data_IF_317035452982
#
_entry.id   IF_317035452982
#
_cell.length_a   1.000
_cell.length_b   1.000
_cell.length_c   1.000
_cell.angle_alpha   90.00
_cell.angle_beta   90.00
_cell.angle_gamma   90.00
#
_symmetry.space_group_name_H-M   'P 1'
#
loop_
_entity.id
_entity.type
_entity.pdbx_description
1 polymer ?
#
# COMPACT_ATOMS: atom_id res chain seq x y z
N UNK A 1 -9.75 18.49 -2.58
CA UNK A 1 -9.43 17.66 -3.62
C UNK A 1 -8.72 17.47 -3.71
N UNK A 2 -8.52 15.97 -2.87
CA UNK A 2 -7.18 14.98 -2.71
C UNK A 2 -7.04 14.43 -4.13
N UNK A 3 -5.85 14.74 -4.18
CA UNK A 3 -4.75 14.13 -5.76
C UNK A 3 -4.29 12.79 -5.20
N UNK A 4 -4.70 11.20 -5.05
CA UNK A 4 -4.30 10.24 -4.62
C UNK A 4 -3.94 9.77 -6.05
N UNK A 5 -2.20 8.99 -5.51
CA UNK A 5 -0.95 8.42 -6.83
C UNK A 5 -0.97 7.57 -5.85
N UNK A 6 -2.12 6.37 -6.04
CA UNK A 6 -2.00 5.21 -5.48
C UNK A 6 -1.02 3.99 -6.79
N UNK A 7 0.09 3.53 -6.38
CA UNK A 7 0.77 2.67 -6.91
C UNK A 7 -0.15 1.15 -7.37
N UNK A 8 -0.69 0.54 -8.03
CA UNK A 8 -1.28 -0.12 -8.18
C UNK A 8 -0.43 -1.43 -8.74
N UNK A 9 0.06 -2.48 -8.06
CA UNK A 9 0.62 -3.66 -8.74
C UNK A 9 -0.84 -4.55 -9.22
N UNK A 10 -0.79 -4.63 -10.56
CA UNK A 10 -1.67 -5.71 -11.19
C UNK A 10 -0.88 -7.33 -10.90
N UNK A 11 -1.59 -8.14 -10.37
CA UNK A 11 -1.31 -9.34 -10.37
C UNK A 11 0.55 -9.98 -10.37
N UNK A 12 0.31 -11.80 -9.81
CA UNK A 12 1.63 -11.58 -9.83
C UNK A 12 2.58 -11.08 -11.06
N UNK A 13 3.78 -10.45 -11.12
CA UNK A 13 4.57 -9.30 -11.95
C UNK A 13 5.52 -11.05 -11.91
N UNK A 14 5.95 -11.50 -12.45
CA UNK A 14 6.78 -12.70 -12.83
C UNK A 14 7.98 -12.33 -13.58
N UNK A 15 9.33 -11.32 -12.87
CA UNK A 15 10.31 -11.08 -13.10
C UNK A 15 10.96 -12.11 -13.62
N UNK A 16 11.55 -11.95 -15.01
CA UNK A 16 12.20 -12.44 -15.76
C UNK A 16 13.11 -11.65 -15.98
N UNK A 17 14.26 -11.34 -15.71
CA UNK A 17 15.53 -10.69 -16.00
C UNK A 17 16.55 -11.47 -16.64
N UNK A 18 16.15 -12.31 -17.60
CA UNK A 18 17.61 -12.17 -18.37
C UNK A 18 18.03 -10.79 -19.44
N UNK A 19 18.75 -10.21 -18.50
CA UNK A 19 19.96 -10.00 -19.25
C UNK A 19 21.23 -9.24 -18.51
N UNK A 20 22.36 -10.17 -18.24
CA UNK A 20 23.41 -9.04 -17.67
C UNK A 20 23.57 -7.93 -18.71
N UNK A 21 24.06 -6.51 -18.43
CA UNK A 21 24.12 -5.79 -18.72
C UNK A 21 25.80 -5.57 -18.20
N UNK A 22 26.89 -6.10 -18.92
CA UNK A 22 28.37 -5.63 -18.61
C UNK A 22 28.53 -4.38 -19.10
N UNK A 23 29.26 -3.25 -18.31
CA UNK A 23 29.39 -2.44 -18.74
C UNK A 23 30.10 -1.93 -20.31
N UNK A 24 30.02 -1.31 -21.09
CA UNK A 24 30.48 -0.68 -22.05
C UNK A 24 30.72 0.57 -21.88
N UNK A 25 32.13 1.22 -21.73
CA UNK A 25 32.74 2.56 -21.41
C UNK A 25 32.38 3.13 -22.74
N UNK A 26 31.89 4.07 -23.15
CA UNK A 26 32.59 5.36 -24.14
C UNK A 26 33.76 6.07 -23.83
N UNK A 27 34.57 6.41 -24.01
CA UNK A 27 35.87 7.21 -24.17
C UNK A 27 35.18 8.73 -24.54
N UNK A 28 35.53 10.38 -24.39
CA UNK A 28 36.56 11.07 -24.38
C UNK A 28 36.83 12.20 -23.85
N UNK A 29 37.92 12.97 -23.54
CA UNK A 29 38.56 14.11 -23.37
C UNK A 29 38.54 14.27 -21.88
N UNK A 30 39.75 14.84 -21.61
CA UNK A 30 40.78 15.54 -22.02
C UNK A 30 42.34 15.37 -21.16
N UNK A 31 43.38 14.62 -21.02
CA UNK A 31 44.88 14.44 -21.00
C UNK A 31 44.77 15.59 -19.30
N UNK A 32 46.58 14.65 -19.02
CA UNK A 32 46.79 14.08 -18.52
C UNK A 32 47.87 13.81 -17.03
N UNK A 33 47.48 13.00 -16.19
CA UNK A 33 48.86 13.54 -14.92
C UNK A 33 48.93 12.06 -14.68
N UNK A 34 50.16 11.57 -15.04
CA UNK A 34 51.02 10.22 -14.09
C UNK A 34 50.87 10.81 -12.64
N UNK A 35 50.21 9.68 -11.34
CA UNK A 35 50.47 9.40 -10.82
C UNK A 35 50.79 8.68 -10.12
N UNK A 36 51.85 7.37 -10.09
CA UNK A 36 52.05 6.54 -9.46
C UNK A 36 51.32 6.03 -7.93
N UNK A 37 50.50 5.19 -8.07
CA UNK A 37 49.87 4.40 -6.51
C UNK A 37 51.30 3.48 -5.99
N UNK A 38 52.00 3.98 -5.16
CA UNK A 38 53.04 3.41 -3.93
C UNK A 38 51.73 2.87 -3.59
N UNK A 39 51.98 1.24 -3.31
CA UNK A 39 51.14 0.47 -1.88
C UNK A 39 52.20 1.65 -0.85
N UNK A 40 51.37 1.66 -0.05
CA UNK A 40 50.94 2.18 1.88
C UNK A 40 50.06 2.08 1.99
N UNK A 41 50.60 0.65 3.09
CA UNK A 41 50.14 -0.13 4.10
C UNK A 41 49.48 1.59 5.31
N UNK A 42 48.88 1.79 5.25
CA UNK A 42 48.68 2.42 6.49
C UNK A 42 46.76 2.14 7.15
N UNK A 43 47.37 1.79 8.17
CA UNK A 43 45.92 1.25 8.82
C UNK A 43 45.14 2.65 9.74
N UNK A 44 43.95 3.30 9.00
CA UNK A 44 42.76 3.55 9.16
C UNK A 44 41.60 2.77 9.30
N UNK A 45 41.23 1.79 10.05
CA UNK A 45 40.02 1.69 10.32
C UNK A 45 39.20 2.69 10.59
N UNK A 46 38.45 3.43 9.69
CA UNK A 46 37.61 4.47 9.55
C UNK A 46 35.92 3.21 9.94
N UNK A 47 36.03 3.01 11.65
CA UNK A 47 34.57 1.92 11.56
C UNK A 47 33.47 2.72 11.14
N UNK A 48 32.90 2.69 10.30
CA UNK A 48 31.55 3.20 10.03
C UNK A 48 30.72 2.82 11.40
N UNK A 49 29.82 3.07 12.26
CA UNK A 49 28.64 2.10 12.83
C UNK A 49 27.98 1.22 12.34
N UNK A 50 28.27 0.28 12.07
CA UNK A 50 26.92 -0.31 11.52
C UNK A 50 25.89 -0.23 12.17
N UNK A 51 25.06 0.78 11.81
CA UNK A 51 23.10 1.28 11.92
C UNK A 51 22.61 -0.51 12.42
N UNK A 52 22.84 -1.00 13.35
CA UNK A 52 21.80 -2.23 13.86
C UNK A 52 20.28 -1.32 13.23
N UNK A 53 19.39 -2.05 12.51
CA UNK A 53 18.12 -1.49 12.41
C UNK A 53 17.76 -3.11 13.65
N UNK A 54 16.96 -2.26 14.63
CA UNK A 54 16.91 -2.59 16.10
C UNK A 54 15.56 -3.19 16.48
N UNK A 55 15.18 -4.47 16.27
CA UNK A 55 13.60 -5.00 16.36
C UNK A 55 13.75 -5.51 17.71
N UNK A 56 13.84 -4.62 18.50
CA UNK A 56 13.31 -4.80 20.18
C UNK A 56 12.38 -4.71 20.34
N UNK A 57 11.32 -5.92 20.55
CA UNK A 57 10.43 -6.05 21.58
C UNK A 57 10.73 -6.07 22.96
N UNK A 58 10.10 -4.86 23.86
CA UNK A 58 8.99 -3.58 23.93
C UNK A 58 9.68 -2.72 22.88
N UNK A 59 9.09 -2.02 22.09
CA UNK A 59 9.91 -0.47 21.57
C UNK A 59 10.11 0.68 22.22
N UNK A 60 11.37 0.57 21.92
CA UNK A 60 12.22 1.65 23.22
C UNK A 60 12.07 2.84 22.77
N UNK A 61 10.85 3.62 22.99
CA UNK A 61 10.51 4.69 22.85
C UNK A 61 11.84 6.10 23.19
N UNK A 62 11.88 5.91 24.86
CA UNK A 62 13.17 7.06 24.90
C UNK A 62 14.27 6.69 24.13
N UNK A 63 14.71 5.31 23.65
CA UNK A 63 15.69 5.78 22.32
C UNK A 63 15.26 6.78 21.03
N UNK A 64 13.91 6.18 20.89
CA UNK A 64 13.75 6.64 19.50
C UNK A 64 13.13 8.49 19.77
N UNK A 65 12.94 8.67 20.97
CA UNK A 65 13.20 10.33 21.27
C UNK A 65 14.49 10.48 20.93
N UNK A 66 15.38 9.72 21.77
CA UNK A 66 16.48 10.63 21.71
C UNK A 66 17.13 10.58 20.58
N UNK A 67 17.04 9.49 19.94
CA UNK A 67 17.91 9.64 18.29
C UNK A 67 17.39 10.07 17.25
N UNK A 68 16.23 9.87 16.95
CA UNK A 68 14.72 10.79 16.33
C UNK A 68 13.87 11.66 16.54
N UNK A 69 14.19 12.11 17.66
CA UNK A 69 13.05 13.79 18.12
C UNK A 69 13.80 14.49 17.09
N UNK A 70 12.65 15.44 17.06
CA UNK A 70 12.89 16.98 16.54
C UNK A 70 12.63 16.86 15.32
N UNK A 71 12.61 17.59 14.05
CA UNK A 71 12.43 17.58 11.99
C UNK A 71 10.66 17.26 12.28
N UNK A 72 9.62 17.67 13.30
CA UNK A 72 8.49 17.42 13.62
C UNK A 72 7.74 16.12 13.50
N UNK A 73 8.39 15.60 13.99
CA UNK A 73 7.92 14.42 14.39
C UNK A 73 8.24 13.87 16.54
N UNK A 74 7.00 13.14 16.79
CA UNK A 74 7.17 13.21 18.12
C UNK A 74 6.82 11.17 17.97
N UNK A 75 7.19 10.76 19.35
CA UNK A 75 6.90 9.56 19.74
C UNK A 75 5.87 9.37 21.08
N UNK A 76 5.08 8.09 20.87
CA UNK A 76 4.25 7.68 22.29
C UNK A 76 4.20 6.26 22.36
N UNK A 77 4.47 5.55 23.67
CA UNK A 77 4.10 4.44 23.62
C UNK A 77 2.77 4.57 23.69
N UNK A 78 2.40 3.20 23.02
CA UNK A 78 0.87 2.52 23.67
C UNK A 78 0.68 0.74 23.85
N UNK A 79 1.15 0.43 25.09
CA UNK A 79 1.22 -1.06 25.30
C UNK A 79 2.63 -1.06 25.29
N UNK A 80 2.89 -2.47 24.18
CA UNK A 80 4.06 -2.91 23.43
C UNK A 80 4.57 -2.32 22.32
N UNK A 81 2.92 -1.32 21.45
CA UNK A 81 3.62 -0.51 20.24
C UNK A 81 4.05 0.56 20.47
N UNK A 82 4.36 1.85 19.37
CA UNK A 82 4.75 2.62 19.61
C UNK A 82 4.03 3.36 18.20
N UNK A 83 3.81 5.04 18.59
CA UNK A 83 3.00 5.92 17.59
C UNK A 83 3.96 6.86 17.32
N UNK A 84 4.60 7.13 15.97
CA UNK A 84 5.17 8.29 15.23
C UNK A 84 4.27 8.83 14.69
N UNK A 85 4.03 9.79 15.26
CA UNK A 85 3.06 11.45 14.58
C UNK A 85 4.44 12.60 14.07
N UNK A 86 3.98 12.54 12.74
CA UNK A 86 4.57 13.79 12.36
C UNK A 86 3.31 15.13 11.91
N UNK A 87 3.95 16.41 12.03
CA UNK A 87 3.15 17.35 12.16
C UNK A 87 4.09 18.37 11.51
N UNK A 88 3.41 19.08 10.59
CA UNK A 88 3.58 20.09 9.91
C UNK A 88 3.00 21.46 10.46
N UNK A 89 4.03 22.94 10.45
CA UNK A 89 3.06 23.86 10.83
C UNK A 89 1.94 24.30 10.46
N UNK A 90 1.72 23.71 9.23
CA UNK A 90 0.57 24.12 8.37
C UNK A 90 -0.77 23.20 9.20
N UNK A 91 -0.21 23.02 10.48
CA UNK A 91 -1.71 21.65 10.56
C UNK A 91 -1.66 20.54 10.42
N UNK A 92 -1.39 20.13 8.92
CA UNK A 92 -1.33 18.54 8.33
C UNK A 92 -0.56 17.61 9.52
N UNK A 93 -1.02 16.55 9.80
CA UNK A 93 -0.49 15.86 10.50
C UNK A 93 -0.66 14.08 10.17
N UNK A 94 0.18 13.40 10.24
CA UNK A 94 -0.03 12.07 10.00
C UNK A 94 0.65 11.17 11.19
N UNK A 95 -0.28 10.13 11.43
CA UNK A 95 -0.18 8.94 12.30
C UNK A 95 0.51 7.47 11.72
N UNK A 96 1.81 7.16 12.15
CA UNK A 96 2.29 5.96 12.07
C UNK A 96 2.53 5.06 12.69
N UNK A 97 2.07 3.65 12.93
CA UNK A 97 2.28 3.08 14.12
C UNK A 97 3.18 1.88 14.08
N UNK A 98 4.70 1.70 14.67
CA UNK A 98 5.27 0.58 15.01
C UNK A 98 5.35 -0.44 16.07
N UNK A 99 5.73 -1.76 15.56
CA UNK A 99 6.03 -1.84 14.53
C UNK A 99 5.33 -2.36 13.18
N UNK A 100 4.25 -2.34 13.16
CA UNK A 100 3.33 -2.59 12.32
C UNK A 100 3.50 -2.15 11.19
N UNK A 101 3.81 -0.67 10.96
CA UNK A 101 4.43 -0.07 9.61
C UNK A 101 3.04 0.74 9.31
N UNK A 102 1.92 0.52 10.33
CA UNK A 102 0.48 1.13 9.64
C UNK A 102 0.42 2.34 10.32
N UNK A 103 -0.47 3.03 8.67
CA UNK A 103 -0.28 4.40 8.81
C UNK A 103 -1.90 4.94 8.93
N UNK A 104 -1.95 5.22 10.64
CA UNK A 104 -3.62 5.17 11.12
C UNK A 104 -3.91 6.25 10.77
N UNK A 105 -3.66 7.76 10.40
CA UNK A 105 -4.47 8.98 10.59
C UNK A 105 -3.88 9.57 9.61
N UNK A 106 -4.31 10.61 8.62
CA UNK A 106 -3.84 11.74 8.24
C UNK A 106 -4.66 13.23 7.84
N UNK A 107 -4.36 14.18 8.40
CA UNK A 107 -5.16 15.10 8.92
C UNK A 107 -4.88 16.35 7.85
N UNK A 108 -4.89 16.23 6.47
CA UNK A 108 -4.84 17.70 5.49
C UNK A 108 -5.66 18.72 6.04
N UNK A 109 -4.65 19.72 5.98
CA UNK A 109 -4.67 21.42 6.26
C UNK A 109 -5.87 21.43 5.16
N UNK A 110 -6.83 22.01 5.34
CA UNK A 110 -7.60 22.80 4.59
C UNK A 110 -7.79 24.05 4.24
N UNK A 111 -8.62 24.76 3.70
CA UNK A 111 -9.04 26.07 2.80
C UNK A 111 -9.02 26.68 4.03
N UNK A 112 -9.98 26.61 4.87
CA UNK A 112 -10.80 27.10 5.63
C UNK A 112 -10.27 27.57 7.09
N UNK A 113 -9.20 27.01 7.14
CA UNK A 113 -7.98 27.05 8.25
C UNK A 113 -8.28 25.88 9.54
N UNK A 114 -9.30 24.40 8.87
CA UNK A 114 -9.00 23.44 9.86
C UNK A 114 -8.37 22.34 9.23
N UNK A 115 -8.33 21.25 9.78
CA UNK A 115 -7.72 20.35 9.45
C UNK A 115 -9.22 18.99 9.00
N UNK A 116 -9.09 17.87 7.97
CA UNK A 116 -9.61 16.87 7.90
C UNK A 116 -9.21 15.46 7.90
N UNK A 117 -9.74 14.60 8.57
CA UNK A 117 -8.96 13.11 8.44
C UNK A 117 -9.61 12.36 7.47
N UNK A 118 -8.35 12.38 6.38
CA UNK A 118 -8.65 11.73 4.83
C UNK A 118 -8.66 10.02 5.15
N UNK A 119 -8.22 9.55 6.67
CA UNK A 119 -7.85 8.04 6.63
C UNK A 119 -9.21 7.13 6.93
N UNK A 120 -10.05 6.26 6.69
CA UNK A 120 -10.91 5.47 7.61
C UNK A 120 -10.28 4.80 8.86
N UNK A 121 -10.04 4.96 9.77
CA UNK A 121 -9.33 3.78 11.13
C UNK A 121 -10.46 3.63 11.99
N UNK A 122 -10.56 2.49 12.57
CA UNK A 122 -11.54 1.99 13.76
C UNK A 122 -10.47 1.03 14.46
N UNK A 123 -10.94 1.46 15.58
CA UNK A 123 -10.77 0.84 17.01
C UNK A 123 -11.41 -0.02 17.81
N UNK A 124 -11.03 -1.69 17.95
CA UNK A 124 -11.68 -2.14 18.57
C UNK A 124 -11.16 -3.29 19.93
N UNK A 125 -12.09 -3.26 20.80
CA UNK A 125 -11.56 -3.64 22.35
C UNK A 125 -11.74 -4.86 21.91
N UNK A 126 -10.50 -6.33 22.00
CA UNK A 126 -10.80 -7.35 21.99
C UNK A 126 -10.87 -7.62 23.51
N UNK A 127 -11.31 -9.23 23.66
CA UNK A 127 -11.54 -9.67 24.93
C UNK A 127 -10.95 -10.02 25.85
N UNK A 128 -9.83 -9.78 25.58
CA UNK A 128 -8.11 -10.37 26.34
C UNK A 128 -7.67 -8.76 26.68
N UNK A 129 -8.50 -7.30 26.32
CA UNK A 129 -8.04 -6.44 26.98
C UNK A 129 -7.33 -5.51 25.63
N UNK A 130 -6.52 -6.51 24.48
CA UNK A 130 -5.80 -6.11 23.47
C UNK A 130 -6.75 -4.78 22.25
N UNK A 131 -6.45 -4.17 22.29
CA UNK A 131 -6.68 -3.38 21.24
C UNK A 131 -6.32 -3.86 19.27
N UNK A 132 -7.38 -3.79 19.13
CA UNK A 132 -6.88 -4.04 17.19
C UNK A 132 -7.42 -3.16 16.60
N UNK A 133 -6.82 -2.26 15.53
CA UNK A 133 -7.15 -1.24 14.68
C UNK A 133 -7.30 -1.84 13.08
N UNK A 134 -8.35 -1.30 12.46
CA UNK A 134 -8.57 -1.81 11.24
C UNK A 134 -8.69 -0.62 10.50
N UNK A 135 -8.41 -0.27 9.16
CA UNK A 135 -8.38 0.54 7.99
C UNK A 135 -7.27 1.11 7.94
N UNK A 136 -7.57 2.46 7.70
CA UNK A 136 -5.58 3.43 7.49
C UNK A 136 -4.72 2.46 5.93
N UNK A 137 -3.81 3.21 5.63
CA UNK A 137 -2.66 2.81 5.18
C UNK A 137 -1.93 1.66 5.26
N UNK A 138 -2.22 0.23 4.85
CA UNK A 138 -1.09 -0.76 5.20
C UNK A 138 -0.56 -1.33 4.31
N UNK A 139 0.86 -2.19 4.44
CA UNK A 139 1.39 -3.15 3.25
C UNK A 139 1.30 -4.50 3.40
N UNK A 140 0.10 -5.24 2.27
CA UNK A 140 0.06 -6.93 2.51
C UNK A 140 0.72 -6.92 1.18
N UNK A 141 2.31 -7.72 2.14
CA UNK A 141 2.95 -7.87 0.94
C UNK A 141 3.69 -9.11 1.10
N UNK A 142 3.69 -10.39 0.36
CA UNK A 142 3.69 -11.46 0.99
C UNK A 142 5.45 -12.02 -0.26
N UNK A 143 6.54 -12.37 -0.09
CA UNK A 143 7.69 -12.96 -0.34
C UNK A 143 8.15 -14.14 -0.86
N UNK A 144 8.22 -14.76 -1.78
CA UNK A 144 8.41 -16.36 -1.86
C UNK A 144 9.60 -16.72 -2.81
N UNK A 145 10.75 -17.44 -2.04
CA UNK A 145 11.75 -17.53 -3.00
C UNK A 145 11.93 -19.13 -3.27
N UNK A 146 12.75 -19.11 -4.36
CA UNK A 146 12.77 -21.18 -4.83
C UNK A 146 13.29 -21.70 -3.25
N UNK A 147 13.66 -21.54 -2.32
CA UNK A 147 13.40 -22.65 -1.20
C UNK A 147 12.06 -22.11 -0.60
N UNK A 148 10.83 -22.38 -1.09
CA UNK A 148 10.05 -22.24 -0.59
C UNK A 148 9.23 -21.43 0.41
N UNK A 149 10.59 -21.13 0.95
CA UNK A 149 10.34 -20.02 2.01
C UNK A 149 9.39 -18.67 1.73
N UNK A 150 8.28 -18.50 2.51
CA UNK A 150 7.58 -17.26 2.49
C UNK A 150 7.62 -16.32 3.81
N UNK A 151 7.81 -15.30 3.23
CA UNK A 151 8.28 -14.04 4.31
C UNK A 151 7.20 -13.29 3.93
N UNK A 152 6.78 -12.53 4.98
CA UNK A 152 6.31 -10.90 4.98
C UNK A 152 6.67 -9.92 5.82
N UNK A 153 6.83 -8.85 4.99
CA UNK A 153 7.27 -7.51 5.90
C UNK A 153 6.17 -7.00 6.97
N UNK A 154 6.27 -7.71 8.36
CA UNK A 154 5.42 -7.82 9.08
C UNK A 154 6.05 -6.55 11.11
N UNK A 155 7.03 -7.02 10.54
CA UNK A 155 8.10 -6.18 11.41
C UNK A 155 8.77 -4.89 11.12
N UNK A 156 8.53 -3.63 11.22
CA UNK A 156 9.28 -2.95 10.74
C UNK A 156 9.78 -1.89 12.05
N UNK A 157 11.34 -1.78 11.49
CA UNK A 157 12.00 -1.18 12.48
C UNK A 157 11.95 0.54 11.94
N UNK A 158 12.14 1.62 12.93
CA UNK A 158 12.66 2.88 12.29
C UNK A 158 13.85 2.91 11.88
N UNK A 159 14.43 3.72 10.36
CA UNK A 159 15.51 3.68 10.32
C UNK A 159 16.47 5.00 10.12
N UNK A 160 15.25 6.01 9.75
CA UNK A 160 15.63 7.33 9.29
C UNK A 160 14.49 8.25 8.95
N UNK A 161 14.69 9.96 9.40
CA UNK A 161 13.60 10.79 9.71
C UNK A 161 14.43 11.81 9.30
N UNK A 162 13.81 12.02 8.27
CA UNK A 162 14.24 13.73 7.59
C UNK A 162 13.73 14.71 7.45
N UNK A 163 14.06 16.11 6.78
CA UNK A 163 13.04 16.94 6.54
C UNK A 163 12.88 17.76 7.48
N UNK A 164 12.12 18.54 7.89
CA UNK A 164 11.31 19.78 8.49
C UNK A 164 9.93 20.09 8.74
N UNK A 165 9.07 20.51 9.62
CA UNK A 165 7.97 20.68 10.16
C UNK A 165 7.69 21.95 8.95
N UNK A 166 8.87 22.69 8.43
CA UNK A 166 7.95 23.63 7.28
C UNK A 166 7.62 23.64 5.76
N UNK A 167 8.76 22.27 5.40
CA UNK A 167 8.25 21.72 3.84
C UNK A 167 7.81 20.51 3.91
N UNK A 168 8.54 19.93 4.45
CA UNK A 168 8.20 18.17 4.49
C UNK A 168 8.71 17.10 5.90
N UNK A 169 8.31 16.46 6.05
CA UNK A 169 9.10 14.98 7.42
C UNK A 169 8.45 13.87 6.17
N UNK A 170 9.64 13.11 6.10
CA UNK A 170 10.36 12.23 5.69
C UNK A 170 10.31 10.82 6.83
N UNK A 171 9.95 9.88 6.59
CA UNK A 171 10.08 8.61 8.02
C UNK A 171 10.22 7.29 7.22
N UNK A 172 11.13 7.30 7.29
CA UNK A 172 11.68 5.77 6.41
C UNK A 172 11.83 4.28 7.28
N UNK A 173 11.35 3.30 6.85
CA UNK A 173 10.74 2.29 7.67
C UNK A 173 11.53 0.84 6.83
N UNK A 174 12.54 -0.14 7.88
CA UNK A 174 12.56 -0.99 6.99
C UNK A 174 12.60 -2.68 7.73
N UNK A 175 12.43 -3.40 7.07
CA UNK A 175 12.08 -4.74 6.66
C UNK A 175 12.50 -5.76 6.40
N UNK A 176 13.25 -6.92 7.20
CA UNK A 176 14.42 -7.39 6.14
C UNK A 176 14.17 -9.05 6.53
N UNK A 177 13.83 -9.83 5.98
CA UNK A 177 14.14 -11.46 5.95
C UNK A 177 15.21 -12.00 6.52
N UNK A 178 14.98 -12.61 7.40
CA UNK A 178 16.56 -13.29 8.08
C UNK A 178 17.21 -14.07 7.49
N UNK A 179 18.50 -13.66 7.13
CA UNK A 179 19.47 -13.90 6.04
C UNK A 179 20.00 -12.84 5.19
N UNK A 180 19.06 -11.88 5.10
CA UNK A 180 19.05 -10.37 4.44
C UNK A 180 19.10 -10.45 2.80
N UNK A 181 18.31 -11.40 2.29
CA UNK A 181 18.12 -11.91 0.71
C UNK A 181 17.02 -10.52 0.54
N UNK A 182 16.19 -10.52 1.25
CA UNK A 182 14.85 -9.27 0.51
C UNK A 182 15.00 -8.29 1.78
N UNK A 183 15.16 -6.85 1.35
CA UNK A 183 15.11 -5.83 2.33
C UNK A 183 13.90 -4.99 1.42
N UNK A 184 13.04 -4.86 2.24
CA UNK A 184 11.74 -3.92 2.11
C UNK A 184 11.98 -2.39 3.01
N UNK A 185 11.54 -1.24 2.54
CA UNK A 185 11.73 -0.15 3.17
C UNK A 185 10.71 0.56 2.51
N UNK A 186 9.72 1.04 3.62
CA UNK A 186 8.47 1.99 3.29
C UNK A 186 8.37 3.13 3.93
N UNK A 187 8.86 4.21 3.00
CA UNK A 187 8.91 5.68 2.96
C UNK A 187 7.70 6.38 3.18
N UNK A 188 7.24 7.13 4.47
CA UNK A 188 6.39 7.82 4.01
C UNK A 188 6.65 9.64 4.43
N UNK A 189 5.59 10.32 3.63
CA UNK A 189 6.32 11.41 3.65
C UNK A 189 4.87 12.66 3.42
N UNK A 190 5.17 13.36 4.61
CA UNK A 190 3.92 14.14 4.90
C UNK A 190 4.44 15.61 4.27
N UNK A 191 3.77 16.42 3.33
CA UNK A 191 4.05 17.68 2.67
C UNK A 191 2.65 18.10 3.13
N UNK A 192 2.54 19.57 2.73
CA UNK A 192 1.76 20.71 2.94
C UNK A 192 0.23 19.79 2.23
N UNK A 193 0.19 19.71 1.01
CA UNK A 193 -1.09 18.87 0.73
C UNK A 193 -1.05 17.93 0.29
N UNK A 194 -0.27 17.20 0.87
CA UNK A 194 0.27 15.68 -0.07
C UNK A 194 0.57 14.53 1.19
N UNK A 195 0.01 13.04 1.48
CA UNK A 195 0.68 12.62 2.01
C UNK A 195 1.30 11.20 1.04
N UNK A 196 2.76 10.76 1.00
CA UNK A 196 3.08 9.89 0.28
C UNK A 196 2.90 8.51 0.62
N UNK A 197 3.18 7.62 0.43
CA UNK A 197 3.13 6.23 0.58
C UNK A 197 4.31 5.30 -0.52
N UNK A 198 5.56 5.25 0.10
CA UNK A 198 6.84 4.71 -1.43
C UNK A 198 7.16 3.79 -0.80
N UNK A 199 7.32 2.67 -1.75
CA UNK A 199 8.03 0.68 -1.08
C UNK A 199 9.35 0.53 -2.01
N UNK A 200 10.22 0.09 -1.67
CA UNK A 200 11.25 0.02 -2.45
C UNK A 200 11.76 -0.92 -1.66
N UNK A 201 12.20 -2.22 -3.17
CA UNK A 201 12.52 -3.57 -2.22
C UNK A 201 13.89 -3.77 -3.27
N UNK A 202 14.43 -4.46 -2.11
CA UNK A 202 15.78 -4.81 -2.44
C UNK A 202 15.94 -6.48 -2.60
N UNK A 203 15.92 -6.94 -3.50
CA UNK A 203 16.62 -8.49 -3.89
C UNK A 203 18.16 -8.42 -3.74
N UNK A 204 19.19 -9.01 -3.05
CA UNK A 204 20.56 -9.23 -2.76
C UNK A 204 21.08 -10.43 -2.82
N UNK A 205 19.92 -11.48 -3.46
CA UNK A 205 20.01 -12.85 -3.94
C UNK A 205 20.84 -12.70 -4.59
N UNK A 206 21.41 -13.94 -5.21
CA UNK A 206 21.57 -14.63 -6.46
C UNK A 206 19.99 -15.12 -7.69
N UNK A 207 19.11 -15.42 -6.92
CA UNK A 207 18.01 -15.91 -6.67
C UNK A 207 16.40 -15.04 -7.36
N UNK A 208 15.72 -15.43 -7.93
CA UNK A 208 14.45 -14.80 -8.20
C UNK A 208 13.29 -14.72 -7.09
N UNK A 209 13.19 -13.61 -6.71
CA UNK A 209 12.07 -13.65 -5.57
C UNK A 209 10.35 -13.21 -6.36
N UNK A 210 9.00 -13.96 -6.02
CA UNK A 210 8.46 -13.77 -6.56
C UNK A 210 7.35 -12.45 -5.22
N UNK A 211 7.29 -11.47 -5.28
CA UNK A 211 6.73 -10.76 -4.76
C UNK A 211 4.76 -10.70 -5.38
N UNK A 212 4.19 -10.83 -4.05
CA UNK A 212 2.58 -10.61 -4.14
C UNK A 212 2.34 -9.96 -3.16
N UNK A 213 0.54 -9.04 -3.39
CA UNK A 213 0.43 -8.01 -2.46
C UNK A 213 0.08 -6.64 -3.18
N UNK A 214 -0.73 -5.72 -2.26
CA UNK A 214 -1.19 -4.96 -2.56
C UNK A 214 -1.06 -3.21 -1.33
N UNK A 215 -1.17 -1.93 -1.79
CA UNK A 215 -1.00 -1.74 -0.69
C UNK A 215 -2.48 -1.51 -0.86
N UNK A 216 -2.71 -1.39 1.02
CA UNK A 216 -4.55 -1.22 1.48
C UNK A 216 -4.85 -0.19 1.69
N UNK A 217 -5.86 1.00 1.02
CA UNK A 217 -6.05 2.06 1.95
C UNK A 217 -7.14 1.93 2.45
N UNK A 218 -7.75 2.67 3.05
CA UNK A 218 -9.29 3.11 3.68
C UNK A 218 -9.31 4.51 3.93
N UNK A 219 -10.28 4.86 3.15
CA UNK A 219 -10.43 6.55 3.33
C UNK A 219 -11.73 6.87 3.68
N UNK A 220 -11.29 7.91 4.07
CA UNK A 220 -12.39 8.42 4.91
C UNK A 220 -13.65 9.13 3.89
N UNK A 221 -14.86 9.15 3.67
CA UNK A 221 -15.66 9.65 2.86
C UNK A 221 -16.59 9.78 3.71
N UNK A 222 -17.35 11.28 3.82
CA UNK A 222 -18.97 11.39 4.12
C UNK A 222 -19.95 10.11 4.06
N UNK A 223 -20.40 9.93 3.27
CA UNK A 223 -21.38 8.60 3.03
C UNK A 223 -20.63 8.14 1.52
N UNK A 224 -20.91 7.13 1.27
CA UNK A 224 -20.93 6.12 -0.16
C UNK A 224 -21.91 6.58 -0.74
N UNK A 225 -22.95 7.12 -0.42
CA UNK A 225 -24.19 7.72 -1.35
C UNK A 225 -23.89 8.52 -2.09
N UNK A 226 -22.43 10.02 -1.74
CA UNK A 226 -22.30 10.96 -2.10
C UNK A 226 -20.94 11.32 -2.33
N UNK A 227 -20.41 9.91 -2.89
CA UNK A 227 -19.16 9.60 -3.09
C UNK A 227 -18.49 9.06 -4.95
N UNK A 228 -17.66 9.69 -5.13
CA UNK A 228 -17.56 9.14 -6.89
C UNK A 228 -16.14 8.51 -7.10
N UNK A 229 -15.52 8.12 -7.98
CA UNK A 229 -14.19 8.02 -8.33
C UNK A 229 -14.07 8.44 -9.67
N UNK A 230 -13.20 9.27 -9.91
CA UNK A 230 -12.97 10.13 -11.19
C UNK A 230 -11.39 9.13 -11.87
N UNK A 231 -11.68 8.86 -13.57
CA UNK A 231 -10.54 8.55 -14.31
C UNK A 231 -10.61 7.20 -14.64
N UNK A 232 -11.38 6.24 -13.72
CA UNK A 232 -11.57 4.81 -14.26
C UNK A 232 -12.03 4.38 -15.81
N UNK A 233 -12.47 5.68 -16.24
CA UNK A 233 -13.31 5.29 -17.44
C UNK A 233 -12.23 4.87 -18.59
N UNK A 234 -12.39 3.45 -18.61
CA UNK A 234 -12.06 2.61 -20.35
C UNK A 234 -10.79 1.67 -19.20
N UNK A 235 -11.19 1.55 -17.88
CA UNK A 235 -10.45 0.36 -17.05
C UNK A 235 -11.49 -1.14 -16.95
N UNK A 236 -10.79 -1.60 -17.67
CA UNK A 236 -11.20 -3.03 -17.32
C UNK A 236 -11.36 -3.78 -15.84
N UNK A 237 -12.40 -4.48 -15.23
CA UNK A 237 -12.38 -4.55 -13.93
C UNK A 237 -12.99 -6.04 -13.87
N UNK A 238 -12.63 -6.40 -13.05
CA UNK A 238 -13.05 -8.24 -11.94
C UNK A 238 -14.08 -8.09 -10.93
N UNK A 239 -14.88 -8.38 -10.74
CA UNK A 239 -15.64 -8.15 -9.52
C UNK A 239 -15.06 -9.68 -8.54
N UNK A 240 -14.35 -8.75 -7.16
CA UNK A 240 -13.81 -10.24 -6.57
C UNK A 240 -13.99 -9.73 -5.05
N UNK A 241 -14.44 -10.91 -4.23
CA UNK A 241 -14.05 -10.36 -2.76
C UNK A 241 -13.24 -9.33 -2.15
N UNK A 242 -13.29 -8.90 -0.95
CA UNK A 242 -12.30 -7.66 -0.57
C UNK A 242 -11.32 -8.97 -0.25
N UNK A 243 -9.81 -8.07 -0.12
CA UNK A 243 -8.84 -8.96 0.36
C UNK A 243 -8.92 -8.92 1.87
N UNK A 244 -8.25 -10.34 2.33
CA UNK A 244 -8.65 -10.90 3.42
C UNK A 244 -7.44 -9.95 4.01
N UNK A 245 -7.23 -9.12 4.88
CA UNK A 245 -6.15 -9.01 5.82
C UNK A 245 -6.41 -8.05 7.15
N UNK A 246 -5.48 -8.48 8.15
CA UNK A 246 -5.71 -8.25 9.62
C UNK A 246 -5.74 -6.51 9.66
N UNK A 247 -5.60 -5.84 8.86
CA UNK A 247 -6.17 -4.09 8.85
C UNK A 247 -7.33 -4.02 7.85
N UNK A 248 -7.69 -5.03 7.29
CA UNK A 248 -9.19 -4.58 5.96
C UNK A 248 -9.89 -4.71 7.00
N UNK A 249 -10.97 -3.16 6.54
CA UNK A 249 -12.36 -3.49 6.85
C UNK A 249 -12.99 -3.82 5.64
N UNK A 250 -13.86 -5.19 6.43
CA UNK A 250 -14.61 -5.40 4.97
C UNK A 250 -16.65 -4.86 5.28
N UNK A 251 -17.16 -4.15 4.55
CA UNK A 251 -18.20 -3.78 4.60
C UNK A 251 -19.53 -4.61 5.44
N UNK A 252 -20.27 -4.12 6.22
CA UNK A 252 -20.93 -5.17 6.65
C UNK A 252 -22.22 -5.80 5.82
N UNK A 253 -22.20 -5.24 4.74
CA UNK A 253 -23.21 -5.74 3.30
C UNK A 253 -22.78 -6.37 2.62
N UNK A 254 -21.45 -6.68 2.66
CA UNK A 254 -20.73 -7.70 1.85
C UNK A 254 -21.05 -9.12 2.22
N UNK A 255 -21.68 -9.23 0.79
CA UNK A 255 -22.59 -10.95 0.59
C UNK A 255 -24.02 -10.28 1.00
N UNK A 256 -24.85 -9.90 1.42
CA UNK A 256 -26.17 -9.18 1.72
C UNK A 256 -26.77 -9.14 0.46
N UNK A 257 -26.09 -8.36 -0.31
CA UNK A 257 -26.70 -7.69 -2.23
C UNK A 257 -26.64 -8.99 -3.15
N UNK A 258 -25.86 -9.71 -2.77
CA UNK A 258 -25.35 -11.32 -3.90
C UNK A 258 -26.87 -11.87 -4.07
N UNK A 259 -27.89 -11.46 -3.38
CA UNK A 259 -28.93 -12.00 -3.83
C UNK A 259 -30.26 -11.00 -4.30
N UNK A 260 -29.61 -9.83 -4.01
CA UNK A 260 -31.43 -9.26 -4.51
C UNK A 260 -30.80 -7.62 -4.85
N UNK A 261 -29.26 -7.19 -5.91
CA UNK A 261 -29.15 -6.09 -6.46
C UNK A 261 -28.67 -7.40 -8.08
N UNK A 262 -27.69 -8.01 -8.11
CA UNK A 262 -26.86 -8.49 -9.34
C UNK A 262 -28.08 -9.05 -10.33
N UNK A 263 -29.71 -9.21 -9.86
CA UNK A 263 -30.56 -9.65 -10.79
C UNK A 263 -30.94 -9.03 -11.75
N UNK A 264 -30.77 -7.49 -10.87
CA UNK A 264 -31.68 -6.49 -12.09
C UNK A 264 -30.79 -5.84 -12.57
N UNK A 265 -28.90 -5.93 -12.67
CA UNK A 265 -28.47 -5.56 -13.61
C UNK A 265 -28.57 -6.90 -14.43
N UNK A 266 -28.43 -7.83 -14.21
CA UNK A 266 -28.56 -9.50 -15.07
C UNK A 266 -29.44 -9.32 -15.93
N UNK A 267 -30.54 -8.29 -15.65
CA UNK A 267 -32.47 -8.29 -16.19
C UNK A 267 -31.74 -7.03 -17.29
N UNK A 268 -30.60 -6.45 -17.23
CA UNK A 268 -30.88 -5.01 -17.85
C UNK A 268 -29.45 -5.49 -18.97
N UNK A 269 -28.75 -6.36 -18.34
CA UNK A 269 -27.91 -6.94 -19.37
C UNK A 269 -28.41 -7.83 -20.39
N UNK A 270 -29.63 -8.33 -20.25
CA UNK A 270 -30.32 -9.47 -21.19
C UNK A 270 -30.81 -8.69 -22.21
N UNK A 271 -31.11 -7.42 -22.06
CA UNK A 271 -31.63 -6.77 -23.66
C UNK A 271 -30.54 -7.01 -24.67
N UNK A 272 -29.05 -7.09 -24.48
CA UNK A 272 -28.04 -7.28 -25.21
C UNK A 272 -27.65 -8.39 -25.90
N UNK A 273 -28.52 -9.64 -25.94
CA UNK A 273 -28.35 -10.78 -26.36
C UNK A 273 -29.29 -10.60 -27.66
N UNK A 274 -28.17 -11.22 -28.60
CA UNK A 274 -28.94 -11.20 -30.31
C UNK A 274 -30.05 -12.43 -30.00
N UNK A 275 -31.13 -12.00 -30.49
CA UNK A 275 -31.98 -13.30 -30.55
C UNK A 275 -31.93 -14.20 -31.66
N UNK A 276 -31.20 -15.73 -31.20
CA UNK A 276 -31.69 -16.73 -31.94
C UNK A 276 -32.52 -17.31 -31.68
N UNK A 277 -33.57 -17.79 -32.46
CA UNK A 277 -34.26 -18.95 -31.83
C UNK A 277 -33.90 -20.19 -32.61
N UNK A 278 -33.65 -21.55 -31.60
CA UNK A 278 -33.66 -22.52 -32.03
C UNK A 278 -33.97 -23.35 -30.60
N UNK A 279 -34.64 -24.00 -30.68
CA UNK A 279 -34.96 -25.20 -30.21
C UNK A 279 -35.15 -26.07 -29.12
N UNK A 280 -35.55 -26.58 -28.34
CA UNK A 280 -36.70 -27.06 -27.40
C UNK A 280 -35.36 -28.83 -26.90
N UNK A 281 -35.50 -29.19 -26.41
CA UNK A 281 -35.54 -30.25 -25.57
C UNK A 281 -35.08 -30.46 -23.85
N UNK A 282 -36.05 -30.60 -23.09
CA UNK A 282 -35.49 -30.54 -21.46
C UNK A 282 -34.79 -31.70 -21.14
N UNK A 283 -33.90 -32.08 -20.40
CA UNK A 283 -33.55 -32.86 -19.03
C UNK A 283 -33.30 -32.18 -17.86
N UNK A 284 -33.55 -32.92 -16.80
CA UNK A 284 -33.76 -32.19 -15.18
C UNK A 284 -32.14 -33.12 -15.03
N UNK A 285 -31.08 -32.26 -14.65
CA UNK A 285 -30.17 -33.24 -14.02
C UNK A 285 -29.52 -32.16 -12.60
N UNK A 286 -29.63 -32.47 -11.22
CA UNK A 286 -29.44 -32.29 -9.96
C UNK A 286 -28.58 -31.30 -10.17
N UNK A 287 -28.55 -30.31 -9.74
CA UNK A 287 -27.74 -28.89 -9.12
C UNK A 287 -26.64 -28.95 -7.87
N UNK A 288 -25.80 -30.19 -8.47
CA UNK A 288 -24.76 -29.30 -7.52
C UNK A 288 -24.14 -28.15 -7.74
N UNK A 289 -24.74 -27.20 -6.48
CA UNK A 289 -24.71 -26.07 -6.33
C UNK A 289 -23.10 -25.72 -5.25
N UNK A 290 -22.16 -26.09 -6.29
CA UNK A 290 -20.57 -25.30 -6.05
C UNK A 290 -20.85 -23.68 -5.95
N UNK A 291 -20.74 -23.22 -4.87
CA UNK A 291 -20.54 -22.02 -4.47
C UNK A 291 -19.29 -21.25 -5.46
N UNK A 292 -18.89 -21.56 -6.92
CA UNK A 292 -18.26 -21.09 -7.90
C UNK A 292 -19.05 -19.31 -8.39
N UNK A 293 -18.91 -18.34 -7.31
CA UNK A 293 -18.99 -17.18 -7.71
C UNK A 293 -18.41 -16.21 -9.17
N UNK A 294 -19.24 -16.51 -9.92
CA UNK A 294 -18.64 -16.03 -11.45
C UNK A 294 -18.26 -14.37 -11.32
N UNK A 295 -16.58 -14.71 -11.47
CA UNK A 295 -15.47 -13.22 -11.78
C UNK A 295 -16.23 -12.91 -13.58
N UNK A 296 -17.45 -11.58 -12.68
CA UNK A 296 -17.97 -10.55 -13.95
C UNK A 296 -16.90 -9.83 -14.07
N UNK A 297 -16.39 -9.90 -15.72
CA UNK A 297 -15.89 -9.13 -16.22
C UNK A 297 -16.42 -7.88 -16.87
N UNK A 298 -15.75 -6.82 -17.02
CA UNK A 298 -16.53 -5.42 -17.77
C UNK A 298 -15.31 -4.65 -17.92
N UNK A 299 -15.55 -3.46 -18.67
CA UNK A 299 -14.94 -2.36 -18.81
C UNK A 299 -16.02 -1.10 -18.29
N UNK A 300 -14.81 -0.35 -17.69
CA UNK A 300 -15.76 0.96 -17.35
C UNK A 300 -16.05 1.42 -18.44
N UNK A 301 -17.50 2.55 -18.20
CA UNK A 301 -18.15 2.98 -19.62
C UNK A 301 -18.57 4.79 -19.22
N UNK A 302 -18.11 4.93 -17.36
CA UNK A 302 -18.63 6.00 -17.34
C UNK A 302 -17.22 6.74 -16.38
N UNK A 303 -17.05 7.72 -16.60
CA UNK A 303 -16.30 9.11 -15.83
C UNK A 303 -16.53 9.26 -13.88
N UNK A 304 -17.82 9.56 -14.09
CA UNK A 304 -18.32 9.26 -12.56
C UNK A 304 -18.68 8.40 -11.68
N UNK A 305 -17.73 7.18 -11.45
CA UNK A 305 -18.21 6.01 -10.86
C UNK A 305 -18.76 6.34 -9.05
N UNK A 306 -19.93 5.50 -9.24
CA UNK A 306 -20.92 6.05 -7.43
C UNK A 306 -20.28 4.69 -6.48
N UNK A 307 -19.38 4.98 -5.34
CA UNK A 307 -18.93 4.08 -5.02
C UNK A 307 -20.25 2.80 -3.95
N UNK A 308 -21.46 3.54 -4.32
CA UNK A 308 -22.27 2.43 -3.12
C UNK A 308 -23.13 1.58 -4.11
N UNK A 309 -23.27 1.64 -5.79
CA UNK A 309 -23.68 0.57 -7.01
C UNK A 309 -22.38 -0.50 -6.88
N UNK A 310 -21.28 -0.44 -6.69
CA UNK A 310 -20.38 -1.18 -7.19
C UNK A 310 -19.17 -1.50 -6.20
N UNK A 311 -19.17 -2.63 -5.38
CA UNK A 311 -18.22 -2.77 -4.00
C UNK A 311 -17.36 -3.69 -4.55
N UNK A 312 -15.94 -3.32 -4.14
CA UNK A 312 -15.11 -4.77 -4.23
C UNK A 312 -14.70 -5.41 -5.76
N UNK A 313 -14.56 -4.23 -6.91
CA UNK A 313 -13.75 -4.18 -7.88
C UNK A 313 -12.21 -4.64 -8.05
N UNK A 314 -11.72 -5.41 -8.91
CA UNK A 314 -10.18 -5.14 -9.26
C UNK A 314 -9.89 -4.97 -10.98
N UNK A 315 -9.63 -3.35 -10.78
CA UNK A 315 -9.18 -2.96 -12.12
C UNK A 315 -8.14 -4.12 -12.92
N UNK A 316 -7.34 -4.08 -14.15
CA UNK A 316 -6.38 -4.39 -14.41
C UNK A 316 -5.64 -3.88 -15.25
N UNK A 317 -6.43 -2.36 -16.21
CA UNK A 317 -5.44 -1.27 -16.68
C UNK A 317 -6.49 -0.30 -15.84
N UNK A 318 -5.78 -0.02 -14.70
CA UNK A 318 -6.36 0.89 -13.63
C UNK A 318 -5.05 2.06 -14.46
N UNK A 319 -6.16 3.29 -13.98
CA UNK A 319 -5.22 4.88 -14.62
C UNK A 319 -3.96 4.84 -13.48
N UNK A 320 -3.23 5.60 -13.69
CA UNK A 320 -2.02 5.95 -12.91
C UNK A 320 -2.50 6.88 -11.80
N UNK A 321 -3.48 7.81 -11.98
CA UNK A 321 -4.41 8.34 -11.21
C UNK A 321 -5.50 8.85 -10.83
N UNK A 322 -5.90 8.32 -10.30
CA UNK A 322 -7.21 8.50 -9.70
C UNK A 322 -7.83 9.88 -8.99
N UNK A 323 -9.37 10.09 -8.58
CA UNK A 323 -9.78 11.03 -7.93
C UNK A 323 -11.24 10.90 -6.99
N UNK A 324 -11.04 10.49 -6.06
CA UNK A 324 -12.31 10.52 -5.06
C UNK A 324 -12.85 11.88 -4.96
N UNK A 325 -13.91 12.06 -4.88
CA UNK A 325 -14.66 12.82 -4.92
C UNK A 325 -16.18 13.06 -3.83
N UNK A 326 -15.57 13.64 -2.19
CA UNK A 326 -16.35 13.64 -1.65
C UNK A 326 -17.45 14.93 -1.87
N UNK A 327 -18.64 14.64 -2.24
CA UNK A 327 -19.95 16.03 -2.31
C UNK A 327 -20.66 15.92 -0.84
N UNK A 328 -20.49 16.72 0.38
CA UNK A 328 -20.97 17.03 1.32
C UNK A 328 -22.13 17.93 1.03
#
# INVERSE_FOLDING_TARGET
>A
MATFTSLFLPNPIHFSTKKLVTNQTLFSSSSPNYIHFKSSNDKRQLIVPRVASIPYNPINVDYLEEEFSGHGVTFQGIGDNCVAQMTLENGSTAILMLPSGLITSYKAAMWHGGTDEMLHSSVFEEEKGSASIQGGVSLVLDFTTEYAHSWSPTNWALKNISGDSHHSIQVELISSESGAMVEVKHIVTLKKDELSSEVVISNSSSAPVQLTGCVLSHLRVSSPDATYAIGLEGSDFFSRPPFSSNFGIVPPDFGQKMGFGFGQMLSQMAFWRPNNPNNSNGNQTKSDQGDSGQELEGEETDNYKHLREEISQIYTSAPRNMTIIDRW
#
